data_IF_951788091615
#
_entry.id   IF_951788091615
#
_cell.length_a   1.000
_cell.length_b   1.000
_cell.length_c   1.000
_cell.angle_alpha   90.00
_cell.angle_beta   90.00
_cell.angle_gamma   90.00
#
_symmetry.space_group_name_H-M   'P 1'
#
loop_
_entity.id
_entity.type
_entity.pdbx_description
1 polymer ?
#
# COMPACT_ATOMS: atom_id res chain seq x y z
N UNK A 1 2.57 28.07 6.26
CA UNK A 1 2.34 27.05 5.12
C UNK A 1 3.48 25.85 5.31
N UNK A 2 2.64 24.90 6.21
CA UNK A 2 3.19 23.56 6.41
C UNK A 2 3.31 22.68 5.10
N UNK A 3 4.28 22.97 4.36
CA UNK A 3 4.10 21.67 3.66
C UNK A 3 4.47 19.83 4.08
N UNK A 4 3.18 19.93 4.58
CA UNK A 4 3.64 18.16 4.93
C UNK A 4 3.68 17.48 3.62
N UNK A 5 4.98 17.31 3.68
CA UNK A 5 5.72 16.33 2.81
C UNK A 5 4.56 14.83 3.12
N UNK A 6 3.98 14.65 2.03
CA UNK A 6 2.88 13.79 2.74
C UNK A 6 4.28 12.24 2.28
N UNK A 7 4.15 11.68 3.13
CA UNK A 7 4.91 10.45 3.62
C UNK A 7 4.88 8.91 2.33
N UNK A 8 5.36 9.10 1.57
CA UNK A 8 5.52 8.37 0.14
C UNK A 8 4.49 6.84 0.83
N UNK A 9 3.60 6.24 0.41
CA UNK A 9 3.13 5.27 0.92
C UNK A 9 3.51 4.25 -0.22
N UNK A 10 3.85 3.30 0.02
CA UNK A 10 4.33 1.92 -0.71
C UNK A 10 3.93 0.91 0.22
N UNK A 11 2.88 0.13 -0.80
CA UNK A 11 2.36 -1.46 -0.29
C UNK A 11 3.39 -2.61 -0.69
N UNK A 12 3.48 -3.02 -0.13
CA UNK A 12 4.61 -4.43 -0.93
C UNK A 12 3.19 -5.58 -0.68
N UNK A 13 3.22 -6.37 -1.77
CA UNK A 13 2.75 -7.48 -2.11
C UNK A 13 3.24 -8.77 -1.89
N UNK A 14 3.22 -9.23 -0.80
CA UNK A 14 4.19 -10.66 -1.11
C UNK A 14 3.08 -11.73 -1.44
N UNK A 15 3.06 -12.82 -3.17
CA UNK A 15 2.35 -13.00 -3.08
C UNK A 15 3.56 -14.33 -4.15
N UNK A 16 3.33 -15.42 -3.47
CA UNK A 16 4.28 -16.86 -3.84
C UNK A 16 5.43 -16.50 -3.98
N UNK A 17 5.81 -15.66 -2.98
CA UNK A 17 7.35 -15.62 -3.30
C UNK A 17 8.23 -14.77 -4.14
N UNK A 18 7.61 -13.70 -4.68
CA UNK A 18 7.43 -12.49 -5.29
C UNK A 18 6.89 -11.49 -4.71
N UNK A 19 8.04 -10.38 -4.32
CA UNK A 19 7.54 -9.20 -3.63
C UNK A 19 7.11 -7.67 -4.71
N UNK A 20 5.71 -7.25 -4.87
CA UNK A 20 5.06 -6.67 -5.90
C UNK A 20 5.12 -5.51 -4.93
N UNK A 21 5.80 -4.51 -5.04
CA UNK A 21 5.98 -2.71 -4.90
C UNK A 21 4.41 -2.26 -5.53
N UNK A 22 3.60 -2.21 -5.03
CA UNK A 22 2.44 -0.98 -5.20
C UNK A 22 2.51 0.12 -4.71
N UNK A 23 2.83 1.14 -5.80
CA UNK A 23 2.88 2.29 -5.61
C UNK A 23 1.14 3.51 -5.00
N UNK A 24 1.13 4.18 -3.67
CA UNK A 24 0.12 4.44 -3.81
C UNK A 24 -1.00 5.26 -4.94
N UNK A 25 -1.69 5.16 -5.52
CA UNK A 25 -1.92 6.00 -6.93
C UNK A 25 -2.93 7.12 -6.44
N UNK A 26 -3.17 7.54 -5.18
CA UNK A 26 -3.45 8.68 -4.02
C UNK A 26 -3.63 8.78 -3.14
N UNK A 27 -2.62 9.52 -2.48
CA UNK A 27 -2.12 9.76 -1.31
C UNK A 27 -3.87 9.79 -0.19
N UNK A 28 -4.70 10.68 -0.93
CA UNK A 28 -5.90 10.67 -0.43
C UNK A 28 -6.70 10.00 0.28
N UNK A 29 -6.25 8.75 -0.49
CA UNK A 29 -7.08 7.28 -0.26
C UNK A 29 -7.10 6.43 0.90
N UNK A 30 -7.97 6.00 1.54
CA UNK A 30 -7.42 5.27 3.13
C UNK A 30 -6.85 3.81 2.45
N UNK A 31 -6.10 2.97 3.21
CA UNK A 31 -5.39 1.75 2.19
C UNK A 31 -6.71 0.62 1.92
N UNK A 32 -7.75 0.88 2.41
CA UNK A 32 -8.85 -0.20 2.08
C UNK A 32 -9.04 0.27 0.54
N UNK A 33 -9.02 1.46 0.37
CA UNK A 33 -9.43 1.79 -1.25
C UNK A 33 -8.39 1.66 -2.24
N UNK A 34 -7.01 1.79 -1.45
CA UNK A 34 -5.69 1.45 -2.63
C UNK A 34 -6.24 -0.36 -2.38
N UNK A 35 -6.15 -0.86 -1.55
CA UNK A 35 -6.22 -1.98 -1.78
C UNK A 35 -7.47 -2.80 -2.38
N UNK A 36 -8.42 -2.01 -2.43
CA UNK A 36 -9.48 -2.53 -3.32
C UNK A 36 -9.56 -1.63 -4.83
N UNK A 37 -8.49 -1.00 -4.46
CA UNK A 37 -8.18 -0.93 -6.29
C UNK A 37 -7.62 -1.81 -6.82
N UNK A 38 -6.39 -1.87 -5.91
CA UNK A 38 -5.36 -2.99 -6.08
C UNK A 38 -6.23 -4.42 -6.83
N UNK A 39 -7.30 -4.92 -5.95
CA UNK A 39 -8.05 -5.95 -5.92
C UNK A 39 -8.52 -6.70 -7.01
N UNK A 40 -8.63 -5.32 -8.44
CA UNK A 40 -9.13 -5.55 -9.35
C UNK A 40 -7.98 -6.06 -10.18
N UNK A 41 -7.09 -6.09 -10.22
CA UNK A 41 -5.37 -6.45 -10.48
C UNK A 41 -5.00 -7.82 -10.11
N UNK A 42 -5.35 -7.83 -8.48
CA UNK A 42 -4.52 -9.23 -7.86
C UNK A 42 -5.76 -9.27 -6.84
N UNK A 43 -6.36 -10.29 -7.59
CA UNK A 43 -7.14 -10.83 -6.79
C UNK A 43 -7.14 -11.25 -5.23
N UNK A 44 -5.56 -11.56 -5.19
CA UNK A 44 -5.43 -12.32 -3.86
C UNK A 44 -5.49 -11.33 -2.76
N UNK A 45 -5.39 -9.79 -2.66
CA UNK A 45 -5.72 -8.70 -1.84
C UNK A 45 -7.15 -8.89 -1.51
N UNK A 46 -7.99 -9.31 -2.03
CA UNK A 46 -9.52 -9.18 -1.41
C UNK A 46 -9.26 -10.44 -0.02
N UNK A 47 -8.60 -11.15 -0.08
CA UNK A 47 -8.29 -12.23 1.15
C UNK A 47 -7.23 -11.88 1.91
N UNK A 48 -6.30 -10.94 1.62
CA UNK A 48 -5.13 -10.68 1.81
C UNK A 48 -5.57 -9.86 3.67
N UNK A 49 -4.96 -10.25 4.51
CA UNK A 49 -4.80 -9.45 5.69
C UNK A 49 -3.88 -8.25 5.61
N UNK A 50 -4.63 -6.89 5.76
CA UNK A 50 -3.60 -5.72 5.97
C UNK A 50 -3.04 -6.27 6.89
N UNK A 51 -1.44 -5.96 6.43
CA UNK A 51 -0.55 -6.30 7.71
C UNK A 51 -0.09 -4.67 8.90
N UNK A 52 -0.12 -4.76 9.79
CA UNK A 52 0.17 -3.45 10.80
C UNK A 52 1.04 -3.05 10.20
N UNK A 53 1.24 -1.71 9.45
CA UNK A 53 1.75 -0.42 9.00
C UNK A 53 3.40 -0.60 9.77
N UNK A 54 4.18 -0.50 9.33
CA UNK A 54 5.60 -0.50 9.81
C UNK A 54 6.55 0.49 8.65
N UNK A 55 6.98 1.32 9.38
CA UNK A 55 7.84 2.71 9.29
C UNK A 55 8.63 1.97 8.74
N UNK A 56 9.40 1.83 7.63
CA UNK A 56 10.97 1.35 6.88
C UNK A 56 11.19 2.42 6.24
N UNK A 57 12.31 2.99 6.73
CA UNK A 57 13.19 4.01 5.80
C UNK A 57 12.56 4.99 4.92
N UNK A 58 11.78 5.94 5.90
CA UNK A 58 11.15 7.14 5.54
C UNK A 58 10.32 6.83 4.65
N UNK A 59 9.45 5.27 4.51
CA UNK A 59 8.58 5.14 4.00
C UNK A 59 7.35 4.33 5.18
N UNK A 60 5.94 4.86 4.70
CA UNK A 60 4.99 3.62 5.94
C UNK A 60 4.59 2.49 4.47
N UNK A 61 4.93 1.28 4.69
CA UNK A 61 4.63 0.08 4.35
C UNK A 61 3.80 -0.63 4.83
#
# INVERSE_FOLDING_TARGET
MLLATQLERVFVLKDKGQDIRLTDPEPRWSVEAVLNFYANTYPILTTAKISASAIRDDAVE
#
